data_IF_082113921327
#
_entry.id   IF_082113921327
#
_cell.length_a   1.000
_cell.length_b   1.000
_cell.length_c   1.000
_cell.angle_alpha   90.00
_cell.angle_beta   90.00
_cell.angle_gamma   90.00
#
_symmetry.space_group_name_H-M   'P 1'
#
loop_
_entity.id
_entity.type
_entity.pdbx_description
1 polymer ?
#
# COMPACT_ATOMS: atom_id res chain seq x y z
N UNK A 1 -0.92 -5.83 -43.35
CA UNK A 1 0.45 -5.74 -43.44
C UNK A 1 1.46 -7.44 -42.85
N UNK A 2 2.39 -7.77 -43.82
CA UNK A 2 2.79 -9.01 -43.50
C UNK A 2 2.96 -9.07 -41.98
N UNK A 3 2.87 -9.69 -41.25
CA UNK A 3 3.39 -9.99 -39.54
C UNK A 3 4.07 -10.59 -39.68
N UNK A 4 5.41 -10.22 -38.86
CA UNK A 4 6.39 -11.01 -38.45
C UNK A 4 5.49 -12.84 -37.87
N UNK A 5 5.99 -13.51 -37.89
CA UNK A 5 5.31 -14.76 -37.40
C UNK A 5 6.04 -15.03 -35.44
N UNK A 6 4.96 -15.28 -35.09
CA UNK A 6 4.76 -15.29 -33.58
C UNK A 6 6.14 -15.53 -32.90
N UNK A 7 6.74 -16.63 -33.77
CA UNK A 7 7.74 -17.16 -33.13
C UNK A 7 9.33 -16.62 -33.36
N UNK A 8 8.91 -16.00 -34.32
CA UNK A 8 10.20 -15.29 -34.79
C UNK A 8 10.01 -13.95 -33.50
N UNK A 9 8.81 -13.20 -33.54
CA UNK A 9 8.92 -11.65 -32.30
C UNK A 9 9.47 -12.49 -30.91
N UNK A 10 8.57 -13.52 -30.55
CA UNK A 10 9.06 -14.12 -29.47
C UNK A 10 10.21 -14.39 -29.23
N UNK A 11 11.27 -14.92 -30.32
CA UNK A 11 12.53 -15.10 -30.57
C UNK A 11 13.49 -13.82 -30.23
N UNK A 12 12.73 -12.78 -31.25
CA UNK A 12 13.35 -11.62 -30.86
C UNK A 12 13.61 -10.97 -29.47
N UNK A 13 11.97 -10.97 -28.94
CA UNK A 13 12.62 -10.56 -27.43
C UNK A 13 13.36 -11.67 -26.49
N UNK A 14 13.09 -12.52 -26.59
CA UNK A 14 14.20 -13.58 -25.83
C UNK A 14 15.76 -13.06 -25.92
N UNK A 15 16.09 -13.06 -27.06
CA UNK A 15 17.47 -12.42 -27.48
C UNK A 15 17.77 -10.90 -26.55
N UNK A 16 16.86 -10.28 -26.36
CA UNK A 16 16.86 -8.82 -25.56
C UNK A 16 17.50 -9.43 -23.82
N UNK A 17 17.43 -10.59 -23.34
CA UNK A 17 17.43 -10.98 -21.94
C UNK A 17 18.17 -11.95 -22.04
N UNK A 18 18.50 -12.61 -21.17
CA UNK A 18 19.58 -14.11 -20.63
C UNK A 18 18.49 -15.24 -20.16
N UNK A 19 17.19 -14.79 -20.76
CA UNK A 19 15.69 -15.47 -20.37
C UNK A 19 15.53 -16.90 -21.32
N UNK A 20 15.28 -17.82 -20.92
CA UNK A 20 14.62 -19.11 -21.24
C UNK A 20 13.47 -18.98 -22.58
N UNK A 21 13.61 -19.43 -23.50
CA UNK A 21 12.04 -19.28 -24.29
C UNK A 21 10.77 -19.78 -24.07
N UNK A 22 10.95 -20.46 -22.76
CA UNK A 22 9.81 -20.93 -22.30
C UNK A 22 9.25 -19.41 -21.52
N UNK A 23 9.96 -19.39 -20.93
CA UNK A 23 9.66 -17.81 -20.04
C UNK A 23 9.06 -16.79 -20.88
N UNK A 24 9.64 -16.31 -22.05
CA UNK A 24 9.04 -15.49 -23.03
C UNK A 24 7.53 -15.93 -23.22
N UNK A 25 7.67 -17.41 -23.42
CA UNK A 25 6.26 -17.60 -24.01
C UNK A 25 5.33 -17.36 -22.84
N UNK A 26 5.36 -17.73 -21.43
CA UNK A 26 4.74 -18.18 -20.65
C UNK A 26 4.43 -16.15 -20.14
N UNK A 27 5.31 -15.36 -20.59
CA UNK A 27 4.85 -14.05 -20.55
C UNK A 27 3.86 -13.39 -21.05
N UNK A 28 4.18 -13.83 -22.68
CA UNK A 28 3.20 -13.76 -24.12
C UNK A 28 1.73 -14.21 -23.55
N UNK A 29 1.98 -15.32 -22.48
CA UNK A 29 0.61 -15.94 -22.44
C UNK A 29 -0.31 -15.11 -20.88
N UNK A 30 0.29 -14.96 -19.91
CA UNK A 30 -0.27 -14.28 -19.38
C UNK A 30 -0.48 -12.44 -19.67
N UNK A 31 -0.14 -11.63 -20.41
CA UNK A 31 -0.93 -11.00 -21.30
C UNK A 31 -2.13 -11.18 -21.43
N UNK A 32 -2.42 -12.14 -22.09
CA UNK A 32 -3.80 -12.36 -23.27
C UNK A 32 -4.72 -13.01 -22.24
N UNK A 33 -4.02 -13.77 -21.46
CA UNK A 33 -4.91 -14.37 -19.51
C UNK A 33 -5.71 -13.10 -19.58
N UNK A 34 -4.76 -11.93 -19.56
CA UNK A 34 -5.31 -10.93 -18.62
C UNK A 34 -6.30 -9.95 -19.76
N UNK A 35 -6.08 -10.12 -20.82
CA UNK A 35 -6.78 -9.30 -21.85
C UNK A 35 -8.51 -10.01 -21.40
N UNK A 36 -8.26 -11.22 -21.93
CA UNK A 36 -9.50 -12.67 -21.64
C UNK A 36 -10.36 -11.98 -20.22
N UNK A 37 -9.64 -11.89 -19.26
CA UNK A 37 -9.88 -11.38 -18.16
C UNK A 37 -10.91 -10.23 -17.83
N UNK A 38 -10.33 -9.26 -18.72
CA UNK A 38 -10.95 -8.05 -18.66
C UNK A 38 -11.96 -7.79 -19.79
N UNK A 39 -12.19 -8.58 -20.59
CA UNK A 39 -13.17 -8.46 -21.28
C UNK A 39 -14.40 -9.24 -20.71
N UNK A 40 -13.98 -10.22 -19.78
CA UNK A 40 -15.58 -11.07 -19.79
C UNK A 40 -16.43 -10.21 -18.60
N UNK A 41 -17.60 -10.17 -19.47
CA UNK A 41 -18.49 -9.02 -18.56
C UNK A 41 -19.27 -9.21 -17.01
N UNK A 42 -18.45 -10.74 -16.42
CA UNK A 42 -18.71 -11.01 -15.06
C UNK A 42 -17.35 -10.42 -13.75
N UNK A 43 -16.60 -10.49 -14.67
CA UNK A 43 -15.36 -10.51 -14.03
C UNK A 43 -14.24 -8.73 -14.21
N UNK A 44 -14.98 -8.28 -15.42
CA UNK A 44 -14.04 -6.89 -16.07
C UNK A 44 -14.71 -6.02 -14.79
N UNK A 45 -14.12 -4.76 -14.51
CA UNK A 45 -14.46 -4.48 -13.38
C UNK A 45 -14.60 -4.48 -12.03
N UNK A 46 -14.51 -5.73 -11.85
CA UNK A 46 -14.42 -6.34 -10.40
C UNK A 46 -13.10 -7.17 -9.78
N UNK A 47 -12.45 -7.29 -10.68
CA UNK A 47 -11.15 -7.18 -10.65
C UNK A 47 -10.25 -6.17 -10.46
N UNK A 48 -8.73 -6.43 -9.59
CA UNK A 48 -7.56 -5.67 -9.00
C UNK A 48 -6.49 -6.25 -9.40
N UNK A 49 -5.71 -6.56 -10.21
CA UNK A 49 -4.59 -6.86 -10.75
C UNK A 49 -3.42 -6.53 -9.80
N UNK A 50 -3.01 -7.76 -8.97
CA UNK A 50 -1.97 -7.17 -7.43
C UNK A 50 -0.30 -8.27 -8.24
N UNK A 51 0.58 -8.08 -7.61
CA UNK A 51 1.91 -9.06 -7.28
C UNK A 51 3.00 -8.36 -8.28
N UNK A 52 3.62 -9.75 -8.51
CA UNK A 52 4.82 -9.50 -8.99
C UNK A 52 4.32 -9.13 -10.28
N UNK A 53 3.96 -9.71 -11.46
CA UNK A 53 3.01 -9.75 -12.53
C UNK A 53 2.99 -8.64 -13.04
N UNK A 54 1.75 -7.64 -11.82
CA UNK A 54 1.48 -6.65 -11.84
C UNK A 54 2.49 -5.33 -12.22
N UNK A 55 3.65 -5.84 -11.51
CA UNK A 55 4.76 -4.51 -11.46
C UNK A 55 5.27 -4.34 -13.02
N UNK A 56 5.40 -6.28 -13.60
CA UNK A 56 6.20 -6.30 -14.91
C UNK A 56 5.24 -5.82 -15.80
N UNK A 57 3.98 -6.19 -15.51
CA UNK A 57 3.17 -5.68 -16.94
C UNK A 57 2.37 -4.34 -16.98
N UNK A 58 2.44 -3.78 -15.96
CA UNK A 58 1.71 -2.86 -15.73
C UNK A 58 2.36 -0.69 -15.47
N UNK A 59 3.92 -1.41 -14.85
CA UNK A 59 4.82 -0.46 -14.17
C UNK A 59 5.83 -0.20 -14.81
N UNK A 60 6.68 -1.67 -15.04
CA UNK A 60 8.31 -1.22 -15.42
C UNK A 60 8.40 -1.72 -16.72
N UNK A 61 7.38 -3.27 -17.22
CA UNK A 61 7.86 -3.58 -18.63
C UNK A 61 9.43 -4.96 -18.40
N UNK A 62 10.34 -3.52 -18.54
CA UNK A 62 11.85 -4.52 -18.29
C UNK A 62 12.03 -4.63 -16.60
N UNK A 63 11.26 -5.82 -16.09
CA UNK A 63 11.56 -6.20 -15.03
C UNK A 63 11.76 -7.70 -14.76
N UNK A 64 11.97 -8.54 -13.58
CA UNK A 64 11.89 -9.56 -13.22
C UNK A 64 10.94 -10.35 -13.87
N UNK A 65 10.93 -11.71 -14.32
CA UNK A 65 9.70 -12.75 -14.66
C UNK A 65 8.95 -12.75 -13.42
N UNK A 66 7.45 -13.40 -13.78
CA UNK A 66 6.75 -14.33 -12.69
C UNK A 66 5.97 -14.54 -13.25
N UNK A 67 4.93 -15.55 -12.63
CA UNK A 67 4.65 -16.47 -13.37
C UNK A 67 3.21 -16.79 -12.98
N UNK A 68 2.83 -15.73 -11.85
CA UNK A 68 1.15 -15.85 -11.45
C UNK A 68 0.71 -14.83 -11.91
N UNK A 69 -1.13 -14.81 -12.32
CA UNK A 69 -1.50 -13.70 -12.13
C UNK A 69 -2.47 -13.32 -10.57
N UNK A 70 -2.18 -12.77 -10.30
CA UNK A 70 -2.47 -12.66 -8.63
C UNK A 70 -3.93 -11.13 -8.71
N UNK A 71 -5.06 -11.68 -8.42
CA UNK A 71 -5.77 -10.43 -8.15
C UNK A 71 -7.19 -10.47 -6.74
N UNK A 72 -7.17 -9.43 -6.43
CA UNK A 72 -8.40 -8.95 -5.46
C UNK A 72 -9.16 -8.92 -5.56
N UNK A 73 -10.43 -8.86 -5.28
CA UNK A 73 -11.98 -8.58 -5.54
C UNK A 73 -12.74 -7.52 -4.88
N UNK A 74 -13.47 -6.17 -5.80
CA UNK A 74 -13.85 -5.13 -5.52
C UNK A 74 -15.08 -5.24 -5.22
N UNK A 75 -15.58 -6.02 -5.92
CA UNK A 75 -17.23 -5.94 -5.76
C UNK A 75 -17.61 -7.78 -5.85
N UNK A 76 -18.62 -7.93 -5.75
CA UNK A 76 -18.89 -9.47 -6.29
C UNK A 76 -19.05 -10.01 -7.69
N UNK A 77 -18.13 -11.30 -7.25
CA UNK A 77 -17.78 -11.85 -8.95
C UNK A 77 -18.85 -13.54 -8.12
N UNK A 78 -18.44 -13.94 -9.78
CA UNK A 78 -19.16 -15.68 -9.45
C UNK A 78 -18.33 -16.80 -8.44
N UNK A 79 -18.80 -17.57 -7.75
CA UNK A 79 -18.05 -18.00 -6.84
C UNK A 79 -17.88 -19.91 -7.27
N UNK A 80 -17.25 -20.59 -6.98
CA UNK A 80 -16.91 -21.87 -7.15
C UNK A 80 -17.24 -22.31 -9.05
N UNK A 81 -18.19 -23.31 -9.44
CA UNK A 81 -18.38 -23.58 -10.68
C UNK A 81 -18.43 -22.53 -11.82
N UNK A 82 -19.43 -21.14 -10.99
CA UNK A 82 -19.87 -20.61 -12.26
C UNK A 82 -18.04 -19.35 -12.25
N UNK A 83 -17.58 -19.53 -11.30
CA UNK A 83 -16.24 -18.82 -11.29
C UNK A 83 -15.44 -19.49 -12.48
N UNK A 84 -15.26 -20.95 -12.52
CA UNK A 84 -14.68 -21.59 -13.32
C UNK A 84 -14.87 -21.56 -15.02
N UNK A 85 -16.90 -21.08 -15.12
CA UNK A 85 -16.99 -21.02 -15.81
C UNK A 85 -16.77 -19.81 -16.78
N UNK A 86 -16.61 -18.42 -15.79
CA UNK A 86 -16.24 -17.06 -16.47
C UNK A 86 -14.93 -17.33 -16.29
N UNK A 87 -13.77 -17.79 -16.32
CA UNK A 87 -12.40 -18.08 -16.45
C UNK A 87 -12.66 -18.46 -17.41
N UNK A 88 -12.97 -20.04 -18.06
CA UNK A 88 -13.16 -20.37 -19.17
C UNK A 88 -13.51 -19.76 -20.80
N UNK A 89 -14.85 -19.10 -20.03
CA UNK A 89 -14.99 -18.13 -21.13
C UNK A 89 -13.97 -16.84 -21.61
N UNK A 90 -13.51 -16.22 -20.42
CA UNK A 90 -12.74 -15.08 -21.08
C UNK A 90 -11.14 -15.67 -21.66
N UNK A 91 -11.00 -17.03 -20.95
CA UNK A 91 -9.64 -17.87 -21.33
C UNK A 91 -10.03 -18.05 -23.04
N UNK A 92 -11.39 -18.50 -23.42
CA UNK A 92 -11.73 -18.48 -24.59
C UNK A 92 -12.08 -17.14 -25.56
N UNK A 93 -11.69 -15.92 -25.07
CA UNK A 93 -11.52 -14.69 -25.69
C UNK A 93 -10.20 -14.21 -26.05
N UNK A 94 -9.49 -14.96 -24.85
CA UNK A 94 -8.14 -14.82 -25.20
C UNK A 94 -7.69 -15.65 -26.35
N UNK A 95 -7.64 -16.55 -26.54
CA UNK A 95 -7.47 -17.98 -27.20
C UNK A 95 -8.10 -17.37 -29.10
N UNK A 96 -9.03 -17.15 -28.93
CA UNK A 96 -9.59 -16.46 -30.30
C UNK A 96 -8.56 -15.52 -30.67
N UNK A 97 -8.35 -14.11 -29.96
CA UNK A 97 -7.54 -13.43 -30.13
C UNK A 97 -5.79 -13.79 -30.68
N UNK A 98 -5.33 -14.60 -30.28
CA UNK A 98 -4.43 -15.24 -30.13
C UNK A 98 -4.48 -15.63 -31.50
N UNK A 99 -5.20 -16.36 -31.85
CA UNK A 99 -5.65 -17.53 -32.97
C UNK A 99 -5.10 -16.03 -34.22
N UNK A 100 -5.30 -14.86 -33.91
CA UNK A 100 -4.97 -14.11 -35.32
C UNK A 100 -3.98 -13.67 -35.58
N UNK A 101 -3.08 -14.43 -34.60
CA UNK A 101 -2.02 -14.52 -34.91
C UNK A 101 -0.65 -15.64 -35.13
N UNK A 102 -1.29 -17.14 -33.96
CA UNK A 102 -0.95 -18.27 -34.12
C UNK A 102 -1.56 -19.10 -33.49
N UNK A 103 -2.03 -19.86 -33.95
CA UNK A 103 -2.61 -21.37 -33.54
C UNK A 103 -2.69 -22.01 -32.11
N UNK A 104 -2.86 -21.48 -30.99
CA UNK A 104 -2.51 -21.29 -29.72
C UNK A 104 -3.93 -21.85 -29.57
N UNK A 105 -3.84 -23.06 -28.38
CA UNK A 105 -4.84 -23.50 -27.73
C UNK A 105 -4.39 -23.61 -25.95
N UNK A 106 -6.13 -23.13 -25.36
CA UNK A 106 -5.98 -23.18 -23.94
C UNK A 106 -6.28 -24.86 -22.97
N UNK A 107 -5.83 -24.63 -22.31
CA UNK A 107 -6.62 -26.02 -21.59
C UNK A 107 -6.98 -25.34 -19.98
N UNK A 108 -7.97 -25.36 -19.46
CA UNK A 108 -8.31 -24.40 -18.15
C UNK A 108 -8.78 -25.58 -17.05
N UNK A 109 -8.30 -25.44 -15.83
CA UNK A 109 -8.52 -26.54 -14.91
C UNK A 109 -8.55 -25.80 -13.54
N UNK A 110 -9.54 -26.07 -12.90
CA UNK A 110 -9.44 -25.59 -11.49
C UNK A 110 -8.27 -26.39 -10.62
N UNK A 111 -7.83 -25.41 -9.93
CA UNK A 111 -6.22 -25.50 -8.93
C UNK A 111 -6.47 -25.93 -7.93
N UNK A 112 -6.28 -26.88 -6.94
CA UNK A 112 -7.23 -26.95 -5.32
C UNK A 112 -5.10 -26.87 -4.96
N UNK A 113 -4.97 -26.27 -3.65
CA UNK A 113 -4.12 -26.14 -3.06
C UNK A 113 -4.57 -27.34 -2.07
N UNK A 114 -3.61 -27.91 -0.96
CA UNK A 114 -4.03 -29.25 -0.04
C UNK A 114 -4.38 -28.20 0.87
N UNK A 115 -3.74 -27.32 1.19
CA UNK A 115 -4.43 -26.79 2.54
C UNK A 115 -5.41 -25.90 2.64
N UNK A 116 -6.45 -25.64 3.12
CA UNK A 116 -7.35 -24.53 3.54
C UNK A 116 -6.69 -22.97 2.94
N UNK A 117 -7.25 -22.21 2.31
CA UNK A 117 -6.36 -20.75 2.19
C UNK A 117 -7.21 -20.38 2.97
N UNK A 118 -6.37 -19.42 4.30
CA UNK A 118 -7.30 -18.03 4.49
C UNK A 118 -7.65 -17.43 3.73
N UNK A 119 -8.97 -16.89 3.62
CA UNK A 119 -9.44 -15.31 2.93
C UNK A 119 -10.15 -15.99 1.83
N UNK A 120 -10.48 -17.17 1.51
CA UNK A 120 -11.74 -17.63 0.58
C UNK A 120 -11.31 -17.54 -1.28
N UNK A 121 -9.77 -17.88 -1.06
CA UNK A 121 -9.04 -18.22 -2.56
C UNK A 121 -9.43 -19.32 -3.69
N UNK A 122 -9.65 -18.57 -4.86
CA UNK A 122 -9.71 -19.16 -5.84
C UNK A 122 -8.77 -19.23 -7.03
N UNK A 123 -8.31 -20.62 -7.73
CA UNK A 123 -7.12 -20.59 -8.41
C UNK A 123 -7.37 -22.27 -9.46
N UNK A 124 -6.61 -21.51 -10.73
CA UNK A 124 -6.97 -21.68 -11.63
C UNK A 124 -5.65 -22.00 -12.18
N UNK A 125 -5.46 -23.08 -13.33
CA UNK A 125 -4.33 -23.45 -14.07
C UNK A 125 -4.26 -23.30 -15.58
N UNK A 126 -3.72 -22.67 -16.54
CA UNK A 126 -4.27 -22.27 -17.56
C UNK A 126 -3.03 -22.72 -18.27
N UNK A 127 -2.77 -23.94 -18.97
CA UNK A 127 -1.69 -24.51 -19.73
C UNK A 127 -2.20 -24.14 -21.77
N UNK A 128 -0.97 -23.69 -21.87
CA UNK A 128 -0.99 -23.24 -23.38
C UNK A 128 -0.43 -24.29 -24.06
N UNK A 129 -0.90 -24.38 -25.54
CA UNK A 129 0.07 -25.57 -26.58
C UNK A 129 0.39 -24.53 -27.75
N UNK A 130 1.45 -23.88 -28.00
CA UNK A 130 1.57 -23.29 -28.91
C UNK A 130 1.87 -24.37 -30.48
N UNK A 131 1.75 -23.54 -31.78
CA UNK A 131 1.71 -24.27 -32.84
C UNK A 131 2.89 -25.35 -32.92
N UNK A 132 4.45 -24.71 -32.27
CA UNK A 132 5.72 -25.72 -32.53
C UNK A 132 5.48 -26.94 -31.58
N UNK A 133 4.77 -26.81 -30.81
CA UNK A 133 4.63 -27.56 -29.37
C UNK A 133 3.34 -29.01 -29.59
N UNK A 134 4.38 -30.01 -29.31
CA UNK A 134 3.25 -31.07 -29.25
C UNK A 134 2.23 -31.32 -28.18
N UNK A 135 2.49 -30.72 -26.99
CA UNK A 135 1.64 -30.61 -25.87
C UNK A 135 1.30 -29.42 -25.33
N UNK A 136 0.80 -29.30 -24.72
CA UNK A 136 0.28 -27.94 -23.54
C UNK A 136 1.12 -27.38 -22.82
N UNK A 137 3.12 -27.45 -23.02
CA UNK A 137 4.24 -27.31 -22.36
C UNK A 137 3.85 -25.75 -21.39
N UNK A 138 3.46 -24.38 -21.53
CA UNK A 138 3.39 -23.42 -21.21
C UNK A 138 2.15 -23.18 -19.68
N UNK A 139 2.16 -23.00 -18.93
CA UNK A 139 1.59 -22.62 -17.87
C UNK A 139 1.15 -21.43 -17.16
N UNK A 140 0.57 -20.95 -16.75
CA UNK A 140 0.10 -20.01 -15.93
C UNK A 140 -0.81 -19.73 -14.78
N UNK A 141 -0.46 -19.81 -13.56
CA UNK A 141 -1.55 -19.48 -12.86
C UNK A 141 -2.36 -18.33 -12.45
N UNK A 142 -4.04 -18.69 -12.13
CA UNK A 142 -4.48 -17.56 -11.95
C UNK A 142 -5.50 -17.68 -10.50
N UNK A 143 -4.86 -16.60 -9.96
CA UNK A 143 -5.23 -16.65 -7.95
C UNK A 143 -6.25 -15.68 -8.05
N UNK A 144 -7.09 -16.01 -6.93
CA UNK A 144 -8.39 -14.52 -6.41
C UNK A 144 -8.56 -15.01 -5.54
N UNK A 145 -8.45 -14.17 -4.60
CA UNK A 145 -8.36 -13.37 -3.37
C UNK A 145 -9.43 -12.51 -3.11
N UNK A 146 -11.21 -13.23 -2.56
CA UNK A 146 -12.25 -12.63 -2.42
C UNK A 146 -12.16 -11.36 -1.55
N UNK A 147 -11.70 -12.51 -0.30
CA UNK A 147 -11.66 -11.01 1.13
C UNK A 147 -10.29 -10.04 1.33
N UNK A 148 -10.07 -9.24 0.46
CA UNK A 148 -9.14 -8.11 0.45
C UNK A 148 -8.89 -6.86 0.53
N UNK A 149 -8.84 -6.06 1.99
CA UNK A 149 -8.65 -4.66 2.21
C UNK A 149 -7.58 -3.97 1.55
N UNK A 150 -8.27 -3.43 0.20
CA UNK A 150 -7.27 -2.42 -0.57
C UNK A 150 -6.97 -0.59 0.59
N UNK A 151 -6.25 -0.29 0.59
CA UNK A 151 -5.83 0.50 1.32
C UNK A 151 -6.24 1.94 0.24
N UNK A 152 -5.38 1.52 -0.84
CA UNK A 152 -5.60 2.59 -1.49
C UNK A 152 -6.58 2.72 -2.85
N UNK A 153 -6.94 3.47 -3.66
CA UNK A 153 -7.66 3.31 -5.10
C UNK A 153 -7.24 2.70 -5.80
N UNK A 154 -7.69 1.43 -6.60
CA UNK A 154 -6.99 1.28 -7.76
C UNK A 154 -6.77 1.90 -8.86
N UNK A 155 -5.35 1.29 -9.86
CA UNK A 155 -4.98 2.49 -10.90
C UNK A 155 -4.90 2.04 -12.29
N UNK A 156 -5.87 2.53 -12.90
CA UNK A 156 -5.94 1.92 -14.60
C UNK A 156 -4.99 1.97 -15.66
N UNK A 157 -4.37 0.76 -15.99
CA UNK A 157 -3.11 0.71 -16.53
C UNK A 157 -3.20 -0.11 -17.93
N UNK A 158 -2.32 0.25 -18.39
CA UNK A 158 -2.38 -0.15 -20.36
C UNK A 158 -1.42 -1.53 -20.22
N UNK A 159 -1.39 -2.71 -20.76
CA UNK A 159 -0.73 -4.04 -20.53
C UNK A 159 0.19 -3.43 -20.91
N UNK A 160 1.24 -3.76 -20.65
CA UNK A 160 2.66 -3.51 -21.54
C UNK A 160 2.77 -5.11 -22.18
N UNK A 161 3.11 -4.86 -23.59
CA UNK A 161 2.96 -6.14 -24.02
C UNK A 161 3.85 -5.95 -25.36
N UNK A 162 5.60 -6.19 -25.68
CA UNK A 162 6.78 -6.02 -26.55
C UNK A 162 6.73 -6.86 -27.32
N UNK A 163 5.31 -7.56 -27.90
CA UNK A 163 5.62 -8.72 -29.05
C UNK A 163 5.11 -8.09 -30.24
N UNK A 164 5.13 -6.67 -31.07
CA UNK A 164 4.74 -5.75 -32.02
C UNK A 164 3.24 -5.56 -32.33
N UNK A 165 2.42 -7.02 -31.53
CA UNK A 165 0.88 -6.57 -31.58
C UNK A 165 0.83 -5.68 -30.72
N UNK A 166 -0.84 -4.76 -30.37
CA UNK A 166 -0.78 -4.50 -29.48
C UNK A 166 -2.00 -4.81 -28.99
N UNK A 167 -2.21 -4.72 -27.59
CA UNK A 167 -3.34 -5.04 -26.63
C UNK A 167 -4.42 -3.61 -26.07
N UNK A 168 -5.10 -3.41 -26.69
CA UNK A 168 -5.59 -2.21 -25.88
C UNK A 168 -6.94 -2.20 -25.22
N UNK A 169 -6.47 -2.75 -23.88
CA UNK A 169 -7.31 -2.87 -22.70
C UNK A 169 -6.48 -2.42 -21.34
N UNK A 170 -7.64 -1.40 -21.04
CA UNK A 170 -7.25 -1.16 -19.56
C UNK A 170 -7.61 -1.67 -18.54
N UNK A 171 -6.77 -1.84 -17.66
CA UNK A 171 -7.20 -3.12 -16.35
C UNK A 171 -6.78 -2.29 -15.32
N UNK A 172 -7.57 -2.59 -14.42
CA UNK A 172 -7.47 -2.21 -12.72
C UNK A 172 -6.35 -2.85 -11.91
N UNK A 173 -5.48 -2.23 -11.40
CA UNK A 173 -4.16 -2.56 -10.86
C UNK A 173 -4.14 -1.89 -9.62
N UNK A 174 -3.80 -2.40 -8.81
CA UNK A 174 -3.04 -2.10 -7.30
C UNK A 174 -2.03 -0.37 -7.24
N UNK A 175 -2.14 0.38 -6.79
CA UNK A 175 -1.31 1.46 -7.15
C UNK A 175 0.04 0.49 -6.40
N UNK A 176 1.32 1.67 -6.91
CA UNK A 176 2.74 0.86 -6.34
C UNK A 176 2.51 1.38 -4.52
N UNK A 177 1.88 1.93 -4.23
CA UNK A 177 1.60 2.24 -2.45
C UNK A 177 1.13 1.23 -2.41
N UNK A 178 -0.01 0.42 -2.54
CA UNK A 178 -0.92 -0.53 -2.06
C UNK A 178 0.49 -1.81 -2.45
N UNK A 179 1.15 -1.91 -3.62
CA UNK A 179 1.92 -3.11 -3.48
C UNK A 179 2.96 -2.91 -2.60
N UNK A 180 3.34 -1.85 -1.83
CA UNK A 180 4.21 -1.47 -1.05
C UNK A 180 3.86 -2.27 0.45
N UNK A 181 3.21 -1.53 0.48
CA UNK A 181 2.42 -1.78 2.46
C UNK A 181 2.04 -3.50 2.48
N UNK A 182 1.44 -4.17 0.76
CA UNK A 182 1.22 -5.53 1.17
C UNK A 182 2.59 -6.28 1.37
N UNK A 183 3.54 -5.91 0.25
CA UNK A 183 4.95 -6.71 0.73
C UNK A 183 5.68 -6.25 1.54
N UNK A 184 6.07 -5.22 2.68
CA UNK A 184 6.34 -5.33 3.75
C UNK A 184 5.81 -5.93 4.89
N UNK A 185 4.15 -5.70 5.11
CA UNK A 185 3.41 -6.91 5.69
C UNK A 185 3.70 -8.24 5.48
N UNK A 186 3.62 -8.75 4.13
CA UNK A 186 4.16 -10.31 3.93
C UNK A 186 5.43 -10.22 4.37
N UNK A 187 6.48 -9.54 4.54
CA UNK A 187 7.75 -9.66 5.13
C UNK A 187 7.44 -9.97 6.34
N UNK A 188 7.18 -9.08 7.20
CA UNK A 188 6.58 -9.47 8.53
C UNK A 188 5.80 -10.66 9.16
N UNK A 189 4.78 -10.66 8.07
CA UNK A 189 4.05 -12.15 8.47
C UNK A 189 4.95 -13.47 8.67
N UNK A 190 6.17 -13.27 7.18
CA UNK A 190 6.76 -14.18 7.01
C UNK A 190 8.18 -14.37 8.61
N UNK A 191 8.88 -13.48 8.95
CA UNK A 191 9.20 -13.48 9.90
C UNK A 191 8.77 -14.24 11.23
N UNK A 192 7.29 -13.63 11.55
CA UNK A 192 6.97 -14.32 12.29
C UNK A 192 6.53 -16.04 12.56
N UNK A 193 6.14 -16.30 11.28
CA UNK A 193 6.45 -17.95 10.97
C UNK A 193 7.47 -18.31 10.82
N UNK A 194 9.01 -17.74 10.49
CA UNK A 194 9.98 -18.74 10.41
C UNK A 194 10.70 -18.80 12.07
N UNK A 195 10.20 -17.89 13.15
CA UNK A 195 10.53 -18.08 14.33
C UNK A 195 9.65 -19.08 14.66
N UNK A 196 7.82 -19.18 14.58
CA UNK A 196 7.04 -20.01 14.66
C UNK A 196 7.17 -21.34 14.71
N UNK A 197 7.31 -21.66 13.24
CA UNK A 197 7.15 -22.79 12.92
C UNK A 197 8.48 -23.41 11.82
N UNK A 198 9.62 -22.60 11.67
CA UNK A 198 10.91 -23.11 11.10
C UNK A 198 10.60 -22.85 9.77
N UNK A 199 9.59 -22.93 8.99
CA UNK A 199 9.37 -23.06 7.50
C UNK A 199 10.03 -22.17 6.90
N UNK A 200 10.91 -22.54 5.62
CA UNK A 200 11.82 -21.55 4.76
C UNK A 200 11.16 -21.76 3.64
N UNK A 201 10.29 -20.64 3.56
CA UNK A 201 10.01 -19.79 1.96
C UNK A 201 10.53 -18.68 1.90
N UNK A 202 11.29 -18.84 1.16
CA UNK A 202 12.14 -17.08 1.04
C UNK A 202 11.34 -15.81 0.20
N UNK A 203 11.56 -14.96 1.18
CA UNK A 203 10.87 -13.71 0.80
C UNK A 203 11.55 -12.86 -0.07
N UNK A 204 12.66 -13.52 -0.81
CA UNK A 204 13.94 -12.80 -1.78
C UNK A 204 13.26 -11.82 -2.85
N UNK A 205 12.15 -12.18 -3.55
CA UNK A 205 11.24 -11.70 -4.36
C UNK A 205 11.01 -10.15 -4.26
N UNK A 206 10.52 -10.04 -2.74
CA UNK A 206 9.81 -9.03 -2.24
C UNK A 206 10.48 -7.45 -1.89
N UNK A 207 12.11 -8.22 -1.39
CA UNK A 207 12.93 -7.37 -1.02
C UNK A 207 13.36 -6.41 -2.29
N UNK A 208 13.66 -7.32 -3.40
CA UNK A 208 13.86 -6.95 -4.76
C UNK A 208 13.06 -5.83 -5.66
N UNK A 209 11.70 -6.63 -5.25
CA UNK A 209 10.42 -5.68 -5.67
C UNK A 209 10.47 -3.91 -5.13
N UNK A 210 10.89 -4.23 -3.66
CA UNK A 210 10.57 -3.37 -3.14
C UNK A 210 11.59 -1.93 -3.20
N UNK A 211 13.06 -2.54 -3.67
CA UNK A 211 14.11 -1.95 -4.14
C UNK A 211 13.62 -1.11 -5.45
N UNK A 212 13.08 -2.09 -6.35
CA UNK A 212 13.04 -1.82 -7.60
C UNK A 212 11.93 -0.18 -7.89
N UNK A 213 10.74 -0.74 -6.92
CA UNK A 213 9.79 0.23 -6.86
C UNK A 213 10.04 1.67 -6.26
N UNK A 214 11.29 1.72 -5.03
CA UNK A 214 11.60 2.70 -4.16
C UNK A 214 12.84 3.12 -5.22
N UNK A 215 13.47 3.17 -5.84
CA UNK A 215 14.43 3.35 -6.66
C UNK A 215 14.26 3.95 -7.83
N UNK A 216 12.97 3.39 -8.40
CA UNK A 216 12.48 3.69 -10.01
C UNK A 216 11.07 4.84 -9.85
N UNK A 217 10.84 4.76 -8.96
CA UNK A 217 9.18 5.65 -8.21
C UNK A 217 8.95 6.48 -7.28
N UNK A 218 10.38 6.41 -6.94
CA UNK A 218 10.56 7.35 -5.18
C UNK A 218 9.76 8.65 -5.55
N UNK A 219 9.56 9.64 -6.09
CA UNK A 219 8.71 10.59 -6.29
C UNK A 219 7.63 10.89 -6.97
N UNK A 220 7.06 9.34 -7.15
CA UNK A 220 5.32 9.45 -7.63
C UNK A 220 4.97 8.50 -6.49
N UNK A 221 5.28 8.06 -5.56
CA UNK A 221 5.04 7.04 -4.07
C UNK A 221 4.44 8.35 -3.00
N UNK A 222 3.14 8.23 -2.77
CA UNK A 222 2.58 9.51 -1.90
C UNK A 222 1.65 8.24 -0.65
N UNK A 223 2.55 8.91 0.74
CA UNK A 223 2.01 8.29 1.53
C UNK A 223 1.39 9.40 2.44
N UNK A 224 0.28 9.92 2.67
CA UNK A 224 0.02 10.67 4.23
C UNK A 224 0.14 10.15 5.30
N UNK A 225 0.34 9.26 5.30
CA UNK A 225 0.60 8.63 6.94
C UNK A 225 0.84 7.06 6.48
N UNK A 226 2.77 7.07 6.38
CA UNK A 226 3.02 5.74 6.18
C UNK A 226 2.88 4.80 7.34
N UNK A 227 3.21 4.88 7.93
CA UNK A 227 3.04 3.95 9.55
C UNK A 227 1.88 4.10 10.05
N UNK A 228 1.40 4.43 10.02
CA UNK A 228 -0.38 4.37 10.21
C UNK A 228 -1.06 3.32 8.99
N UNK A 229 -0.66 3.75 7.97
CA UNK A 229 -1.26 2.74 6.36
C UNK A 229 -0.59 1.24 6.43
N UNK A 230 0.51 1.23 7.13
CA UNK A 230 1.04 -0.03 7.35
C UNK A 230 0.50 -0.83 8.45
N UNK A 231 0.69 -0.07 9.83
CA UNK A 231 -0.07 -0.94 10.90
C UNK A 231 -1.33 -1.38 10.52
N UNK A 232 -2.07 -0.42 10.02
CA UNK A 232 -3.99 -0.70 9.65
C UNK A 232 -3.38 -2.08 8.59
N UNK A 233 -2.60 -2.13 7.60
CA UNK A 233 -2.86 -3.22 6.34
C UNK A 233 -1.68 -4.51 7.54
N UNK A 234 -1.16 -4.46 8.08
CA UNK A 234 -0.96 -5.07 9.42
C UNK A 234 -1.91 -5.72 10.45
N UNK A 235 -2.71 -5.11 10.70
CA UNK A 235 -3.66 -5.65 12.02
C UNK A 235 -4.85 -6.26 11.10
N UNK A 236 -5.13 -6.39 9.64
CA UNK A 236 -6.22 -7.00 8.91
C UNK A 236 -5.45 -8.34 8.83
N UNK A 237 -4.33 -8.60 8.99
CA UNK A 237 -4.09 -10.00 9.12
C UNK A 237 -3.02 -10.29 10.67
N UNK A 238 -3.48 -9.88 11.56
CA UNK A 238 -3.10 -10.05 12.69
C UNK A 238 -1.92 -10.18 12.67
N UNK A 239 -0.85 -8.89 11.93
CA UNK A 239 0.66 -9.00 11.71
C UNK A 239 1.06 -7.87 12.98
N UNK A 240 2.45 -8.04 13.50
CA UNK A 240 2.50 -6.83 14.35
C UNK A 240 3.80 -6.35 13.79
N UNK A 241 3.25 -4.71 13.32
CA UNK A 241 4.91 -4.20 13.40
C UNK A 241 5.62 -2.93 14.70
N UNK A 242 6.33 -3.24 14.59
CA UNK A 242 7.31 -2.68 16.16
C UNK A 242 8.56 -1.76 15.21
N UNK A 243 9.01 -1.69 14.21
CA UNK A 243 9.87 -0.82 13.39
C UNK A 243 10.86 -1.44 12.24
N UNK A 244 11.56 -0.74 11.67
CA UNK A 244 12.10 -0.94 10.78
C UNK A 244 12.72 -1.71 10.81
N UNK A 245 13.76 -2.64 12.09
CA UNK A 245 14.46 -3.50 12.38
C UNK A 245 13.68 -5.09 11.94
N UNK A 246 11.88 -4.87 12.46
CA UNK A 246 11.76 -5.87 11.85
C UNK A 246 11.53 -6.66 11.15
N UNK A 247 11.62 -5.26 9.40
CA UNK A 247 12.14 -6.39 8.16
C UNK A 247 13.30 -6.77 7.84
N UNK A 248 14.54 -6.90 9.02
CA UNK A 248 15.82 -6.84 8.57
C UNK A 248 16.19 -7.51 9.59
N UNK A 249 14.81 -8.64 9.90
CA UNK A 249 15.43 -9.93 10.77
C UNK A 249 16.61 -10.66 10.91
N UNK A 250 17.98 -10.74 11.28
CA UNK A 250 18.92 -12.00 10.96
C UNK A 250 18.93 -12.86 10.35
N UNK A 251 17.32 -13.72 10.72
CA UNK A 251 17.19 -15.02 10.45
C UNK A 251 17.13 -15.26 8.80
N UNK A 252 15.65 -14.11 8.57
CA UNK A 252 15.51 -13.67 7.18
C UNK A 252 16.47 -12.93 6.87
N UNK A 253 17.47 -12.34 7.21
CA UNK A 253 18.55 -11.78 6.45
C UNK A 253 19.43 -12.79 5.41
N UNK A 254 19.86 -13.92 6.68
CA UNK A 254 20.86 -14.55 5.81
C UNK A 254 19.84 -16.04 5.15
N UNK A 255 18.77 -15.94 5.02
CA UNK A 255 18.02 -16.74 4.56
C UNK A 255 18.10 -15.89 2.83
N UNK A 256 17.25 -14.94 2.79
CA UNK A 256 17.39 -14.09 1.91
C UNK A 256 18.74 -13.93 0.90
N UNK A 257 19.80 -13.80 1.51
CA UNK A 257 21.22 -13.53 1.12
C UNK A 257 21.73 -14.88 0.79
N UNK A 258 21.45 -16.06 1.21
CA UNK A 258 21.73 -17.41 0.67
C UNK A 258 21.18 -17.74 -0.49
N UNK A 259 19.87 -17.31 -0.53
CA UNK A 259 18.46 -17.98 -1.52
C UNK A 259 18.81 -16.67 -2.88
N UNK A 260 19.25 -15.47 -3.10
CA UNK A 260 19.01 -14.69 -3.67
C UNK A 260 19.36 -14.74 -5.17
N UNK A 261 20.21 -15.53 -5.51
CA UNK A 261 20.93 -16.01 -6.89
C UNK A 261 19.76 -17.09 -7.39
N UNK A 262 19.39 -17.86 -6.53
CA UNK A 262 18.59 -19.08 -6.39
C UNK A 262 17.21 -18.38 -7.46
N UNK A 263 16.40 -17.59 -6.28
CA UNK A 263 15.20 -16.78 -6.61
C UNK A 263 15.23 -16.27 -7.46
N UNK A 264 15.88 -15.23 -7.87
CA UNK A 264 16.08 -13.73 -8.94
C UNK A 264 17.28 -14.30 -10.25
N UNK A 265 18.08 -15.23 -10.33
CA UNK A 265 19.21 -15.01 -11.13
C UNK A 265 19.07 -15.56 -11.92
N UNK A 266 17.28 -16.09 -12.87
CA UNK A 266 17.14 -16.64 -13.95
C UNK A 266 15.53 -15.70 -14.21
N UNK A 267 15.64 -14.72 -13.51
CA UNK A 267 14.42 -14.16 -13.58
C UNK A 267 14.75 -12.35 -13.86
N UNK A 268 15.75 -12.19 -13.59
CA UNK A 268 16.70 -10.98 -13.69
C UNK A 268 17.36 -10.95 -14.37
N UNK A 269 18.09 -10.20 -14.95
CA UNK A 269 19.28 -10.13 -16.11
C UNK A 269 20.63 -9.66 -15.61
N UNK A 270 20.37 -8.59 -15.46
CA UNK A 270 21.24 -8.30 -14.57
C UNK A 270 21.00 -7.68 -13.10
N UNK A 271 21.24 -9.50 -12.40
CA UNK A 271 21.07 -8.82 -10.89
C UNK A 271 21.74 -8.33 -10.25
N UNK A 272 21.55 -7.07 -9.37
CA UNK A 272 22.68 -6.78 -8.60
C UNK A 272 22.69 -7.40 -7.15
N UNK A 273 23.93 -7.40 -6.73
CA UNK A 273 24.63 -8.17 -5.43
C UNK A 273 23.43 -7.48 -4.37
N UNK A 274 23.15 -8.71 -3.12
CA UNK A 274 22.02 -8.76 -2.54
C UNK A 274 22.06 -7.40 -1.36
N UNK A 275 23.76 -7.37 -0.78
CA UNK A 275 24.03 -6.53 0.35
C UNK A 275 23.91 -4.59 -0.46
N UNK A 276 23.62 -4.50 -1.83
CA UNK A 276 23.66 -3.48 -2.01
C UNK A 276 22.47 -3.49 -2.19
N UNK A 277 21.03 -4.18 -2.59
CA UNK A 277 20.17 -3.44 -2.64
C UNK A 277 19.36 -3.73 -0.70
N UNK A 278 19.37 -4.25 -0.18
CA UNK A 278 19.66 -4.25 1.04
C UNK A 278 19.73 -3.27 1.83
N UNK A 279 20.85 -2.63 1.60
CA UNK A 279 21.24 -1.38 2.16
C UNK A 279 20.99 -0.06 1.71
N UNK A 280 20.95 -0.17 0.74
CA UNK A 280 19.83 0.97 0.01
C UNK A 280 18.27 1.18 -0.04
N UNK A 281 18.17 -0.53 0.20
CA UNK A 281 15.93 -0.31 0.43
C UNK A 281 16.06 -0.16 1.89
N UNK A 282 17.11 -0.34 3.11
CA UNK A 282 16.93 -0.13 4.20
C UNK A 282 16.89 1.51 4.55
N UNK A 283 18.27 2.32 3.55
CA UNK A 283 18.00 3.58 3.95
C UNK A 283 16.70 4.44 3.31
N UNK A 284 15.86 3.70 2.33
CA UNK A 284 15.02 4.51 1.79
C UNK A 284 13.68 4.56 2.77
N UNK A 285 13.74 3.04 3.52
CA UNK A 285 12.64 2.70 4.36
C UNK A 285 12.69 3.65 5.98
N UNK A 286 13.95 3.82 5.90
CA UNK A 286 14.42 4.52 7.12
C UNK A 286 14.21 6.36 6.62
N UNK A 287 14.51 6.68 5.76
CA UNK A 287 14.00 7.85 5.28
C UNK A 287 12.32 8.05 5.48
N UNK A 288 11.59 6.92 4.74
CA UNK A 288 10.47 7.18 5.00
C UNK A 288 9.58 7.30 5.98
N UNK A 289 10.02 6.47 6.94
CA UNK A 289 9.65 6.08 8.40
C UNK A 289 10.25 7.51 9.05
N UNK A 290 11.05 8.04 9.12
CA UNK A 290 11.76 9.60 9.67
C UNK A 290 11.03 10.65 9.26
N UNK A 291 10.90 10.73 7.83
CA UNK A 291 9.08 11.67 7.21
C UNK A 291 8.07 11.72 8.15
N UNK A 292 8.47 11.87 9.11
CA UNK A 292 7.17 11.59 10.16
C UNK A 292 6.18 13.09 9.82
N UNK A 293 5.61 13.00 8.98
CA UNK A 293 4.39 13.65 8.72
C UNK A 293 2.83 13.20 9.02
N UNK A 294 2.82 12.49 10.09
CA UNK A 294 1.54 12.52 10.77
C UNK A 294 1.13 13.58 10.86
N UNK A 295 0.41 14.20 9.58
CA UNK A 295 -0.43 15.41 9.58
C UNK A 295 -1.89 15.63 9.96
N UNK A 296 -1.65 16.61 10.76
CA UNK A 296 -2.98 16.53 11.91
C UNK A 296 -3.40 17.64 10.94
N UNK A 297 -3.36 18.36 9.58
CA UNK A 297 -4.03 18.91 9.06
C UNK A 297 -5.25 17.88 8.22
N UNK A 298 -4.95 17.06 8.08
CA UNK A 298 -5.99 16.18 7.35
C UNK A 298 -6.79 15.89 8.35
N UNK A 299 -6.49 15.63 9.93
CA UNK A 299 -7.83 15.45 10.59
C UNK A 299 -8.47 16.61 10.86
N UNK A 300 -7.94 18.05 10.96
CA UNK A 300 -8.51 19.11 11.14
C UNK A 300 -9.43 19.20 10.27
N UNK A 301 -9.25 19.14 8.74
CA UNK A 301 -9.87 18.96 7.73
C UNK A 301 -11.24 18.30 7.67
N UNK A 302 -11.29 17.10 8.34
CA UNK A 302 -12.51 16.18 8.30
C UNK A 302 -13.58 16.23 9.73
N UNK A 303 -12.18 17.03 10.50
CA UNK A 303 -13.43 18.16 11.92
C UNK A 303 -14.14 18.86 11.34
N UNK A 304 -13.53 19.91 10.43
CA UNK A 304 -14.32 21.12 9.89
C UNK A 304 -15.68 20.93 8.94
N UNK A 305 -15.84 19.27 8.40
CA UNK A 305 -16.41 18.69 7.10
C UNK A 305 -17.59 17.94 7.95
N UNK A 306 -17.22 18.06 9.53
CA UNK A 306 -18.06 17.03 10.13
C UNK A 306 -17.80 15.47 10.00
N UNK A 307 -16.91 14.96 9.39
CA UNK A 307 -17.20 14.02 9.43
C UNK A 307 -16.69 12.76 10.33
N UNK A 308 -16.10 13.60 11.17
CA UNK A 308 -15.29 12.92 12.08
C UNK A 308 -15.42 13.55 13.81
N UNK A 309 -16.32 12.78 14.82
CA UNK A 309 -16.55 13.57 16.09
C UNK A 309 -16.73 12.75 17.18
N UNK A 310 -16.56 12.60 18.90
CA UNK A 310 -16.62 11.51 19.61
C UNK A 310 -15.50 10.81 19.76
N UNK A 311 -16.32 9.91 20.31
CA UNK A 311 -14.83 8.80 20.55
C UNK A 311 -14.11 8.10 19.07
N UNK A 312 -14.66 8.51 18.63
CA UNK A 312 -13.73 8.18 16.91
C UNK A 312 -12.69 8.72 16.95
N UNK A 313 -13.19 10.65 17.05
CA UNK A 313 -12.09 11.75 16.96
C UNK A 313 -11.11 11.42 18.16
N UNK A 314 -11.60 11.39 19.16
CA UNK A 314 -10.58 11.48 20.29
C UNK A 314 -9.22 9.94 20.02
N UNK A 315 -10.11 8.60 19.45
CA UNK A 315 -8.84 7.98 19.27
C UNK A 315 -7.78 8.19 18.13
N UNK A 316 -8.56 8.71 16.93
CA UNK A 316 -7.68 9.27 15.89
C UNK A 316 -6.19 10.08 16.67
N UNK A 317 -6.76 11.62 16.96
CA UNK A 317 -5.64 12.36 17.80
C UNK A 317 -5.12 11.79 18.82
N UNK A 318 -5.52 10.94 19.25
CA UNK A 318 -4.53 10.32 20.60
C UNK A 318 -3.30 9.34 20.02
N UNK A 319 -3.51 8.47 18.84
CA UNK A 319 -2.98 7.94 18.59
C UNK A 319 -1.91 8.69 17.46
N UNK A 320 -2.23 9.74 17.01
CA UNK A 320 -1.51 10.54 15.89
C UNK A 320 -0.31 11.17 17.40
N UNK A 321 -0.97 11.63 18.23
CA UNK A 321 0.18 12.18 19.50
C UNK A 321 0.74 11.40 19.95
N UNK A 322 0.67 10.05 20.20
CA UNK A 322 1.13 8.95 20.58
C UNK A 322 2.21 8.55 19.72
N UNK A 323 1.86 8.42 18.01
CA UNK A 323 2.93 8.76 16.91
C UNK A 323 3.55 9.23 17.02
N UNK A 324 3.58 10.41 17.69
CA UNK A 324 4.38 11.76 17.68
C UNK A 324 4.39 12.28 16.13
N UNK A 325 3.37 12.45 16.28
CA UNK A 325 2.44 13.88 15.04
C UNK A 325 2.98 15.12 15.32
N UNK A 326 3.50 16.18 14.72
CA UNK A 326 3.48 17.11 14.80
C UNK A 326 2.92 18.37 16.05
N UNK A 327 2.88 18.18 17.21
CA UNK A 327 2.13 19.00 17.73
C UNK A 327 2.08 20.45 17.87
N UNK A 328 3.18 21.08 17.23
CA UNK A 328 3.26 22.34 17.08
C UNK A 328 2.82 22.70 15.26
N UNK A 329 2.20 21.68 14.88
CA UNK A 329 2.13 22.36 13.40
C UNK A 329 0.74 23.51 13.44
N UNK A 330 0.86 24.02 12.03
CA UNK A 330 -0.29 25.54 11.91
C UNK A 330 -1.09 25.14 11.25
N UNK A 331 -2.39 25.52 11.23
CA UNK A 331 -3.02 25.73 10.14
C UNK A 331 -2.99 26.90 9.06
N UNK A 332 -3.38 26.98 7.65
CA UNK A 332 -3.09 27.50 6.75
C UNK A 332 -3.63 29.25 7.45
N UNK A 333 -4.66 29.38 8.21
CA UNK A 333 -5.22 30.35 9.14
C UNK A 333 -4.37 31.13 10.22
N UNK A 334 -3.14 30.28 10.48
CA UNK A 334 -2.23 30.51 11.61
C UNK A 334 -2.94 29.67 12.99
N UNK A 335 -4.00 28.90 13.32
CA UNK A 335 -3.99 28.33 14.36
C UNK A 335 -3.24 27.44 14.72
N UNK A 336 -2.87 27.31 16.01
CA UNK A 336 -2.15 25.89 16.47
C UNK A 336 -2.82 24.67 16.68
N UNK A 337 -2.16 23.84 16.83
CA UNK A 337 -2.49 22.39 17.19
C UNK A 337 -3.39 22.53 18.23
N UNK A 338 -2.77 23.13 19.24
CA UNK A 338 -3.11 23.33 21.25
C UNK A 338 -4.26 23.94 20.84
N UNK A 339 -5.08 24.82 20.41
CA UNK A 339 -6.27 25.53 20.38
C UNK A 339 -6.75 25.04 19.53
N UNK A 340 -6.87 24.01 18.65
CA UNK A 340 -7.91 23.34 18.04
C UNK A 340 -8.71 22.19 18.86
N UNK A 341 -7.64 21.35 19.82
CA UNK A 341 -7.38 20.60 20.77
C UNK A 341 -8.63 21.00 21.68
N UNK A 342 -7.97 22.28 21.74
CA UNK A 342 -9.15 23.16 22.91
C UNK A 342 -10.56 23.46 22.59
N UNK A 343 -10.92 23.32 21.20
CA UNK A 343 -12.23 24.12 20.47
C UNK A 343 -13.10 22.97 19.86
N UNK A 344 -11.96 21.78 20.32
CA UNK A 344 -12.42 20.73 19.22
C UNK A 344 -13.72 20.17 20.18
N UNK A 345 -14.99 19.50 19.17
CA UNK A 345 -16.02 18.68 20.05
C UNK A 345 -16.08 17.23 20.68
N UNK A 346 -15.63 17.52 21.79
CA UNK A 346 -14.95 15.86 22.23
C UNK A 346 -15.40 16.36 24.00
N UNK A 347 -16.07 15.53 24.21
CA UNK A 347 -16.21 15.51 25.62
C UNK A 347 -14.82 16.22 26.64
N UNK A 348 -15.06 16.39 28.31
CA UNK A 348 -14.24 17.14 28.82
C UNK A 348 -12.92 16.74 28.71
N UNK A 349 -13.50 15.59 29.55
CA UNK A 349 -11.94 14.50 29.69
C UNK A 349 -10.94 14.41 28.71
N UNK A 350 -11.99 13.74 27.91
CA UNK A 350 -11.23 13.75 26.66
C UNK A 350 -10.29 14.94 25.62
N UNK A 351 -10.80 16.19 26.16
CA UNK A 351 -10.14 16.92 25.21
C UNK A 351 -8.89 17.41 26.33
N UNK A 352 -9.14 17.01 27.95
CA UNK A 352 -8.07 17.42 28.99
C UNK A 352 -6.79 16.68 28.93
N UNK A 353 -7.17 14.99 28.31
CA UNK A 353 -6.12 14.24 27.78
C UNK A 353 -5.26 14.52 26.88
N UNK A 354 -6.38 14.61 25.97
CA UNK A 354 -5.32 15.47 24.89
C UNK A 354 -4.70 16.29 25.05
N UNK A 355 -4.76 17.50 25.21
CA UNK A 355 -3.57 18.86 25.58
C UNK A 355 -2.87 18.81 26.84
N UNK A 356 -2.79 17.31 28.01
CA UNK A 356 -2.03 16.98 28.63
C UNK A 356 -1.18 16.11 27.91
N UNK A 357 -1.67 15.50 27.03
CA UNK A 357 -0.66 14.60 26.42
C UNK A 357 0.05 15.53 25.31
N UNK A 358 -0.46 16.39 24.19
CA UNK A 358 0.28 17.32 23.64
C UNK A 358 1.30 17.89 23.99
N UNK A 359 1.33 18.74 25.52
CA UNK A 359 1.90 19.25 26.38
C UNK A 359 3.18 18.93 26.25
N UNK A 360 3.28 16.94 26.99
CA UNK A 360 4.31 16.04 27.86
C UNK A 360 4.69 15.53 26.49
N UNK A 361 4.61 15.92 24.87
CA UNK A 361 5.15 15.81 23.67
C UNK A 361 5.82 17.30 23.09
N UNK A 362 5.54 18.17 23.87
CA UNK A 362 6.92 19.31 23.65
C UNK A 362 5.65 20.34 23.12
N UNK A 363 4.37 20.42 22.85
CA UNK A 363 3.36 21.06 22.61
C UNK A 363 3.63 22.76 22.86
N UNK A 364 3.72 23.57 22.14
CA UNK A 364 3.89 25.15 22.23
C UNK A 364 2.87 25.89 23.05
N UNK A 365 2.82 26.02 24.18
CA UNK A 365 2.17 26.59 24.85
C UNK A 365 1.91 27.97 25.20
N UNK A 366 3.01 28.58 24.16
CA UNK A 366 2.58 30.10 24.07
C UNK A 366 2.84 30.82 23.32
N UNK A 367 2.84 30.22 22.00
CA UNK A 367 2.91 31.05 20.86
C UNK A 367 1.57 31.16 20.50
N UNK A 368 1.19 32.55 19.91
CA UNK A 368 -0.29 32.93 19.46
C UNK A 368 -0.37 32.51 18.12
N UNK A 369 -1.62 32.57 17.78
CA UNK A 369 -2.58 32.45 16.18
C UNK A 369 -2.11 33.89 15.62
N UNK A 370 -2.43 34.18 14.15
CA UNK A 370 -3.07 35.13 13.56
C UNK A 370 -4.03 36.27 14.15
N UNK A 371 -4.48 35.94 14.99
CA UNK A 371 -5.74 37.12 15.92
C UNK A 371 -5.16 37.03 17.36
N UNK A 372 -3.86 36.90 17.67
CA UNK A 372 -3.12 36.57 18.94
C UNK A 372 -3.43 36.35 20.17
N UNK A 373 -4.08 35.51 20.00
CA UNK A 373 -4.73 34.12 21.32
C UNK A 373 -3.57 32.92 20.85
N UNK A 374 -3.34 32.96 22.35
CA UNK A 374 -2.45 31.49 23.25
C UNK A 374 -3.40 30.61 23.01
N UNK A 375 -2.95 29.34 23.45
CA UNK A 375 -3.26 27.94 23.66
C UNK A 375 -4.07 28.26 24.89
N UNK A 376 -3.39 29.05 26.28
CA UNK A 376 -3.78 29.78 27.44
C UNK A 376 -5.00 30.60 27.22
N UNK A 377 -5.02 31.41 26.53
CA UNK A 377 -5.97 32.62 26.13
C UNK A 377 -7.45 32.04 25.69
N UNK A 378 -7.32 30.56 24.46
CA UNK A 378 -7.71 30.14 23.79
C UNK A 378 -8.92 29.28 24.79
N UNK A 379 -8.68 28.75 25.99
CA UNK A 379 -8.86 28.04 27.35
C UNK A 379 -10.02 28.79 27.79
N UNK A 380 -9.03 30.28 28.61
CA UNK A 380 -10.15 31.32 29.11
C UNK A 380 -11.36 31.67 28.62
N UNK A 381 -11.36 32.15 26.75
CA UNK A 381 -12.19 32.00 26.26
C UNK A 381 -13.87 31.39 26.07
N UNK A 382 -12.99 30.03 26.05
CA UNK A 382 -14.12 29.26 25.93
C UNK A 382 -14.73 28.58 27.64
N UNK A 383 -14.34 29.74 28.76
CA UNK A 383 -14.54 28.55 30.04
C UNK A 383 -13.64 27.39 30.93
N UNK A 384 -12.87 26.71 29.78
CA UNK A 384 -12.53 25.06 30.33
C UNK A 384 -11.14 25.65 31.85
N UNK A 385 -11.82 25.47 32.77
CA UNK A 385 -10.85 26.37 33.86
C UNK A 385 -9.47 24.96 34.10
N UNK A 386 -9.99 24.06 34.00
CA UNK A 386 -9.42 23.05 34.38
C UNK A 386 -8.28 22.98 33.30
N UNK A 387 -8.08 23.20 31.96
CA UNK A 387 -7.12 23.10 30.94
C UNK A 387 -6.46 24.70 30.76
N UNK A 388 -6.90 25.75 30.94
CA UNK A 388 -6.46 26.55 31.59
C UNK A 388 -5.19 27.05 32.81
N UNK A 389 -5.76 26.12 33.90
CA UNK A 389 -5.41 26.05 35.26
C UNK A 389 -3.88 24.71 35.13
N UNK A 390 -3.86 23.64 34.14
CA UNK A 390 -3.16 22.92 33.58
C UNK A 390 -1.99 23.68 32.72
N UNK A 391 -2.05 24.35 31.80
CA UNK A 391 -1.44 25.41 30.97
C UNK A 391 -0.92 26.41 31.94
N UNK A 392 -1.30 26.65 32.70
CA UNK A 392 -0.52 28.25 33.43
C UNK A 392 0.40 27.27 34.97
N UNK A 393 0.30 25.95 34.98
CA UNK A 393 1.07 25.09 35.92
C UNK A 393 2.23 24.78 34.74
N UNK A 394 2.41 24.61 33.44
CA UNK A 394 3.26 24.16 33.07
C UNK A 394 4.07 25.46 32.33
N UNK A 395 3.90 26.80 32.79
CA UNK A 395 4.33 27.87 32.63
C UNK A 395 3.78 28.71 31.32
N UNK A 396 2.51 28.72 30.82
CA UNK A 396 1.98 29.24 29.93
C UNK A 396 1.33 30.95 30.89
N UNK A 397 2.06 31.90 30.27
CA UNK A 397 1.67 33.48 30.80
C UNK A 397 0.66 34.14 30.19
N UNK A 398 -0.21 34.83 30.58
CA UNK A 398 -1.05 36.07 29.56
C UNK A 398 -0.59 36.85 29.40
N UNK A 399 0.24 36.45 28.35
CA UNK A 399 0.74 37.85 27.28
C UNK A 399 0.07 38.58 26.18
N UNK A 400 0.06 39.92 26.65
CA UNK A 400 -1.02 40.74 26.12
C UNK A 400 -2.15 40.31 25.67
N UNK A 401 -3.53 41.30 26.20
CA UNK A 401 -4.71 40.78 26.11
C UNK A 401 -5.27 41.77 24.43
N UNK A 402 -5.85 40.76 23.61
CA UNK A 402 -5.99 40.99 22.31
C UNK A 402 -7.24 42.17 22.57
N UNK A 403 -6.78 43.54 21.92
CA UNK A 403 -8.15 44.02 22.15
C UNK A 403 -9.02 44.16 21.34
N UNK A 404 -9.27 42.83 20.58
CA UNK A 404 -10.63 42.40 19.97
C UNK A 404 -11.40 41.44 20.77
N UNK A 405 -10.95 41.56 22.09
CA UNK A 405 -12.04 40.21 22.75
C UNK A 405 -12.86 40.97 23.97
N UNK A 406 -12.58 42.20 23.85
CA UNK A 406 -13.25 43.07 25.13
C UNK A 406 -13.37 42.68 27.03
N UNK A 407 -14.65 43.44 27.18
CA UNK A 407 -14.66 43.26 28.68
C UNK A 407 -15.03 41.73 29.12
N UNK A 408 -15.51 40.75 28.38
CA UNK A 408 -15.79 39.29 28.89
C UNK A 408 -14.87 38.72 28.80
N UNK A 409 -13.77 38.72 28.04
CA UNK A 409 -12.15 37.82 28.18
C UNK A 409 -11.81 38.53 29.63
N UNK A 410 -11.99 39.87 29.99
CA UNK A 410 -11.62 40.48 31.28
C UNK A 410 -12.00 40.34 32.28
N UNK A 411 -13.14 39.47 32.28
CA UNK A 411 -13.98 39.17 33.46
C UNK A 411 -13.87 37.96 33.66
N UNK A 412 -14.00 37.24 33.18
CA UNK A 412 -13.57 35.86 32.26
C UNK A 412 -12.16 35.39 33.03
N UNK A 413 -10.99 36.18 32.88
CA UNK A 413 -9.93 36.01 33.38
C UNK A 413 -9.43 36.28 34.71
N UNK A 414 -10.04 37.12 35.41
CA UNK A 414 -10.03 37.89 36.94
C UNK A 414 -11.21 36.31 37.35
N UNK A 415 -11.57 35.63 37.45
CA UNK A 415 -12.26 34.18 38.12
C UNK A 415 -11.29 33.59 38.06
N UNK A 416 -9.72 33.65 37.45
CA UNK A 416 -8.95 32.37 37.81
C UNK A 416 -7.99 33.09 38.51
N UNK A 417 -7.92 33.16 39.91
CA UNK A 417 -7.10 33.05 41.27
C UNK A 417 -5.53 33.04 40.64
N UNK A 418 -4.75 34.46 40.73
CA UNK A 418 -3.55 35.11 40.55
C UNK A 418 -2.66 33.54 40.77
#
# INVERSE_FOLDING_TARGET
>A
MNIIPLRNRLDRERKKSSLTFETIQQDYLLSWILFGLYEHPSLKGNLIFKGGTALKKCYFGNYRFSEDLDFSVVASIPRKDKLLAAVIEACKVAEQKMNEFAEIRLIIERYEEKDDHPFEQEAFKVRAQFPWQREPLISAKIEITMQETVLFPPVMKQIIHPYDEKIDTLIQTYSLEEVVLEKLRAILQKTKKLHEEGRDRSRTRDYYDLWRIFTAFESALHFDNFSMLLQKKCDLKNVQFVGIESFFDPVMMETVKRTWRQWLGNLVSDLPECSLVINELKTKLEALLANKQVDFLSVIFAMNQNKLRGTPLFNTLKTIIENGGNVNQKTSNGHHFLQLLIKANLEHRQKLELVKLSVDRGANISSSDTSTLSPFATAVSIGDKEIADFLRSKGASPKEVPLSLGTHYYNLYHQFPV
#
